data_IF_307694840455
#
_entry.id   IF_307694840455
#
_cell.length_a   1.000
_cell.length_b   1.000
_cell.length_c   1.000
_cell.angle_alpha   90.00
_cell.angle_beta   90.00
_cell.angle_gamma   90.00
#
_symmetry.space_group_name_H-M   'P 1'
#
loop_
_entity.id
_entity.type
_entity.pdbx_description
1 polymer ?
#
# COMPACT_ATOMS: atom_id res chain seq x y z
N UNK A 1 -16.98 -94.62 -26.05
CA UNK A 1 -17.53 -93.94 -27.15
C UNK A 1 -17.71 -93.95 -28.61
N UNK A 2 -16.25 -94.25 -28.91
CA UNK A 2 -15.66 -95.33 -30.63
C UNK A 2 -16.40 -96.38 -30.61
N UNK A 3 -16.50 -97.02 -29.58
CA UNK A 3 -17.27 -98.54 -29.76
C UNK A 3 -18.67 -98.60 -30.13
N UNK A 4 -19.79 -97.37 -29.55
CA UNK A 4 -20.95 -97.30 -29.81
C UNK A 4 -21.11 -97.02 -31.22
N UNK A 5 -19.82 -96.16 -31.97
CA UNK A 5 -20.50 -95.36 -33.02
C UNK A 5 -20.11 -96.54 -34.01
N UNK A 6 -18.86 -97.50 -33.75
CA UNK A 6 -18.62 -98.79 -34.57
C UNK A 6 -19.63 -99.62 -34.96
N UNK A 7 -20.23 -99.81 -33.64
CA UNK A 7 -21.76 -100.89 -33.77
C UNK A 7 -22.79 -100.33 -34.75
N UNK A 8 -22.72 -98.94 -34.21
CA UNK A 8 -23.80 -98.14 -35.21
C UNK A 8 -23.74 -98.18 -36.23
N UNK A 9 -22.60 -97.90 -37.21
CA UNK A 9 -21.93 -98.09 -38.46
C UNK A 9 -22.00 -99.83 -38.50
N UNK A 10 -21.55 -100.97 -37.89
CA UNK A 10 -21.86 -101.78 -38.48
C UNK A 10 -23.34 -102.39 -38.70
N UNK A 11 -24.00 -101.99 -37.61
CA UNK A 11 -25.56 -102.34 -37.80
C UNK A 11 -26.32 -102.02 -39.31
N UNK A 12 -25.90 -100.23 -39.42
CA UNK A 12 -26.37 -99.80 -40.76
C UNK A 12 -25.71 -100.51 -41.88
N UNK A 13 -24.94 -100.69 -41.62
CA UNK A 13 -23.84 -101.57 -42.86
C UNK A 13 -24.61 -102.97 -43.15
N UNK A 14 -24.99 -103.88 -42.04
CA UNK A 14 -25.50 -104.93 -41.94
C UNK A 14 -27.25 -104.73 -42.59
N UNK A 15 -27.90 -103.37 -42.15
CA UNK A 15 -28.78 -103.40 -42.54
C UNK A 15 -29.14 -102.99 -44.38
N UNK A 16 -27.95 -102.42 -44.83
CA UNK A 16 -27.84 -101.83 -46.05
C UNK A 16 -27.93 -103.18 -46.57
N UNK A 17 -26.56 -104.46 -46.26
CA UNK A 17 -26.56 -105.34 -46.97
C UNK A 17 -27.27 -106.30 -47.04
N UNK A 18 -28.34 -106.53 -46.14
CA UNK A 18 -29.53 -107.60 -45.61
C UNK A 18 -30.65 -106.80 -46.60
N UNK A 19 -30.75 -105.20 -47.00
CA UNK A 19 -31.46 -104.87 -47.57
C UNK A 19 -31.52 -104.99 -49.23
N UNK A 20 -30.05 -105.23 -49.41
CA UNK A 20 -30.19 -105.31 -51.15
C UNK A 20 -29.90 -106.62 -51.12
N UNK A 21 -29.53 -107.68 -50.70
CA UNK A 21 -29.81 -109.28 -50.64
C UNK A 21 -31.12 -109.45 -50.65
N UNK A 22 -31.61 -108.40 -50.24
CA UNK A 22 -33.29 -109.11 -50.36
C UNK A 22 -33.92 -108.67 -51.83
N UNK A 23 -33.49 -107.19 -52.40
CA UNK A 23 -33.30 -107.32 -53.77
C UNK A 23 -33.08 -108.10 -54.56
N UNK A 24 -31.51 -108.86 -54.64
CA UNK A 24 -30.90 -109.22 -55.61
C UNK A 24 -31.41 -110.88 -55.23
N UNK A 25 -31.69 -110.99 -54.30
CA UNK A 25 -32.87 -112.82 -54.77
C UNK A 25 -34.03 -112.74 -55.36
N UNK A 26 -33.10 -113.39 -56.76
CA UNK A 26 -34.77 -112.73 -57.80
C UNK A 26 -35.81 -113.54 -58.11
N UNK A 27 -37.20 -112.87 -58.14
CA UNK A 27 -37.76 -113.24 -59.28
C UNK A 27 -38.64 -114.57 -58.53
N UNK A 28 -39.99 -114.34 -58.61
CA UNK A 28 -41.23 -115.19 -59.30
C UNK A 28 -41.79 -114.07 -60.10
N UNK A 29 -41.98 -114.72 -61.23
CA UNK A 29 -42.80 -114.02 -62.39
C UNK A 29 -44.13 -114.38 -62.50
N UNK A 30 -45.18 -113.28 -63.06
CA UNK A 30 -46.34 -113.34 -63.02
C UNK A 30 -46.41 -112.13 -64.02
N UNK A 31 -46.91 -111.57 -65.11
CA UNK A 31 -47.57 -111.32 -66.22
C UNK A 31 -47.55 -110.29 -66.51
N UNK A 32 -46.92 -109.57 -67.69
CA UNK A 32 -47.32 -108.12 -68.67
C UNK A 32 -48.74 -108.70 -69.14
N UNK A 33 -48.89 -107.04 -69.80
CA UNK A 33 -49.25 -105.59 -69.83
C UNK A 33 -50.58 -104.56 -69.91
N UNK A 34 -50.51 -104.22 -69.75
CA UNK A 34 -51.84 -103.05 -70.11
C UNK A 34 -51.43 -101.79 -69.58
N UNK A 35 -51.09 -100.77 -70.54
CA UNK A 35 -50.84 -99.33 -71.23
C UNK A 35 -50.27 -98.71 -69.70
N UNK A 36 -49.18 -98.64 -68.78
CA UNK A 36 -49.07 -97.71 -68.12
C UNK A 36 -48.74 -96.49 -68.71
N UNK A 37 -49.60 -95.62 -68.97
CA UNK A 37 -50.40 -93.98 -68.70
C UNK A 37 -48.92 -93.23 -68.13
N UNK A 38 -47.38 -94.18 -68.59
CA UNK A 38 -46.38 -93.49 -67.47
C UNK A 38 -45.83 -92.02 -68.34
N UNK A 39 -46.01 -90.60 -68.01
CA UNK A 39 -45.93 -89.62 -68.62
C UNK A 39 -44.05 -89.69 -68.10
N UNK A 40 -43.92 -89.96 -69.08
CA UNK A 40 -42.27 -89.92 -69.59
C UNK A 40 -41.48 -88.70 -69.14
N UNK A 41 -42.18 -87.47 -69.55
CA UNK A 41 -41.62 -86.20 -69.24
C UNK A 41 -42.20 -85.86 -67.89
N UNK A 42 -42.75 -86.17 -67.27
CA UNK A 42 -43.65 -85.88 -65.79
C UNK A 42 -42.25 -85.69 -65.25
N UNK A 43 -40.81 -86.20 -64.98
CA UNK A 43 -39.40 -86.66 -64.34
C UNK A 43 -38.78 -85.02 -64.83
N UNK A 44 -38.89 -84.75 -66.27
CA UNK A 44 -38.29 -83.63 -66.85
C UNK A 44 -39.22 -82.13 -65.70
N UNK A 45 -40.65 -82.52 -66.44
CA UNK A 45 -41.24 -81.09 -65.93
C UNK A 45 -40.94 -80.72 -64.04
N UNK A 46 -40.94 -82.35 -63.24
CA UNK A 46 -40.43 -81.78 -61.68
C UNK A 46 -39.47 -81.35 -61.46
N UNK A 47 -38.75 -81.53 -62.34
CA UNK A 47 -36.75 -81.17 -62.70
C UNK A 47 -36.65 -79.93 -62.81
N UNK A 48 -37.37 -79.10 -63.95
CA UNK A 48 -37.51 -77.95 -64.32
C UNK A 48 -37.99 -77.00 -63.06
N UNK A 49 -39.54 -77.64 -62.77
CA UNK A 49 -39.89 -76.91 -61.69
C UNK A 49 -39.00 -76.73 -60.32
N UNK A 50 -38.60 -77.68 -60.02
CA UNK A 50 -37.42 -77.27 -59.17
C UNK A 50 -36.31 -76.58 -59.15
N UNK A 51 -36.10 -76.85 -60.57
CA UNK A 51 -34.71 -75.52 -60.64
C UNK A 51 -35.04 -74.42 -61.40
N UNK A 52 -36.35 -74.06 -61.49
CA UNK A 52 -36.90 -72.77 -61.41
C UNK A 52 -37.12 -71.82 -60.22
N UNK A 53 -37.49 -72.76 -59.27
CA UNK A 53 -38.11 -72.46 -57.88
C UNK A 53 -36.83 -71.81 -57.32
N UNK A 54 -35.24 -73.09 -57.20
CA UNK A 54 -34.21 -72.54 -56.87
C UNK A 54 -33.59 -71.65 -57.39
N UNK A 55 -33.47 -71.40 -58.65
CA UNK A 55 -33.00 -70.41 -59.43
C UNK A 55 -33.39 -68.81 -58.55
N UNK A 56 -35.12 -69.07 -58.67
CA UNK A 56 -35.79 -67.57 -58.42
C UNK A 56 -35.24 -67.42 -56.87
N UNK A 57 -35.11 -68.32 -55.86
CA UNK A 57 -34.86 -68.17 -54.46
C UNK A 57 -33.23 -67.62 -54.47
N UNK A 58 -32.12 -68.19 -55.58
CA UNK A 58 -31.03 -68.03 -55.02
C UNK A 58 -31.05 -66.58 -55.45
N UNK A 59 -31.49 -65.81 -56.52
CA UNK A 59 -31.63 -64.37 -57.04
C UNK A 59 -32.54 -63.75 -56.15
N UNK A 60 -33.56 -63.48 -55.54
CA UNK A 60 -33.61 -63.08 -54.09
C UNK A 60 -33.03 -63.33 -53.34
N UNK A 61 -32.30 -64.50 -52.74
CA UNK A 61 -31.16 -64.34 -51.46
C UNK A 61 -30.12 -63.28 -52.04
N UNK A 62 -29.79 -63.26 -53.36
CA UNK A 62 -28.26 -62.20 -53.66
C UNK A 62 -28.95 -61.49 -53.58
N UNK A 63 -30.48 -60.50 -54.14
CA UNK A 63 -30.85 -59.14 -53.37
C UNK A 63 -30.61 -58.72 -52.32
N UNK A 64 -31.22 -59.95 -51.76
CA UNK A 64 -31.51 -59.19 -50.44
C UNK A 64 -30.09 -59.06 -49.44
N UNK A 65 -29.03 -59.75 -50.02
CA UNK A 65 -27.54 -59.89 -49.63
C UNK A 65 -27.22 -58.76 -50.14
N UNK A 66 -27.58 -58.14 -51.16
CA UNK A 66 -26.77 -56.54 -51.48
C UNK A 66 -27.31 -55.51 -50.57
N UNK A 67 -28.82 -55.61 -50.46
CA UNK A 67 -29.75 -54.59 -49.51
C UNK A 67 -29.03 -54.89 -48.61
N UNK A 68 -28.75 -56.00 -47.78
CA UNK A 68 -28.30 -55.70 -46.23
C UNK A 68 -26.82 -55.13 -46.11
N UNK A 69 -26.28 -55.56 -47.50
CA UNK A 69 -24.94 -54.75 -47.18
C UNK A 69 -24.95 -53.29 -46.97
N UNK A 70 -25.76 -52.91 -48.36
CA UNK A 70 -26.01 -51.44 -48.57
C UNK A 70 -26.78 -50.94 -46.92
N UNK A 71 -27.29 -51.54 -46.68
CA UNK A 71 -27.65 -50.96 -45.29
C UNK A 71 -26.70 -51.25 -43.99
N UNK A 72 -26.15 -52.71 -43.83
CA UNK A 72 -24.97 -52.45 -43.14
C UNK A 72 -24.06 -51.34 -43.09
N UNK A 73 -23.70 -50.94 -44.32
CA UNK A 73 -22.41 -49.74 -44.35
C UNK A 73 -23.16 -48.37 -44.39
N UNK A 74 -24.64 -48.19 -44.28
CA UNK A 74 -24.94 -47.12 -44.06
C UNK A 74 -25.37 -47.17 -42.63
N UNK A 75 -25.25 -47.64 -41.57
CA UNK A 75 -25.36 -48.21 -40.37
C UNK A 75 -23.84 -47.68 -40.14
N UNK A 76 -22.74 -48.66 -40.03
CA UNK A 76 -21.53 -48.37 -40.23
C UNK A 76 -20.80 -46.57 -40.30
N UNK A 77 -21.46 -46.01 -41.23
CA UNK A 77 -21.10 -44.70 -41.38
C UNK A 77 -21.80 -43.94 -40.74
N UNK A 78 -23.37 -44.17 -40.33
CA UNK A 78 -23.94 -43.27 -39.43
C UNK A 78 -23.33 -43.65 -37.69
N UNK A 79 -23.11 -44.69 -37.53
CA UNK A 79 -22.19 -44.69 -36.37
C UNK A 79 -21.27 -44.47 -36.09
N UNK A 80 -20.35 -44.34 -36.61
CA UNK A 80 -18.66 -43.47 -37.01
C UNK A 80 -18.83 -42.00 -36.91
N UNK A 81 -20.15 -41.31 -37.30
CA UNK A 81 -20.43 -40.22 -37.24
C UNK A 81 -20.74 -39.83 -36.29
N UNK A 82 -21.46 -40.39 -35.53
CA UNK A 82 -21.92 -40.65 -33.83
C UNK A 82 -21.00 -40.33 -33.08
N UNK A 83 -20.08 -41.50 -33.02
CA UNK A 83 -19.07 -41.56 -32.37
C UNK A 83 -18.38 -40.15 -32.61
N UNK A 84 -17.85 -39.93 -33.26
CA UNK A 84 -17.27 -39.14 -33.63
C UNK A 84 -17.75 -36.93 -33.42
N UNK A 85 -19.03 -36.98 -33.48
CA UNK A 85 -19.75 -35.68 -32.92
C UNK A 85 -19.81 -35.99 -31.52
N UNK A 86 -20.06 -37.64 -30.84
CA UNK A 86 -19.68 -37.44 -28.89
C UNK A 86 -18.76 -37.41 -28.62
N UNK A 87 -17.25 -37.28 -29.30
CA UNK A 87 -16.10 -36.98 -29.22
C UNK A 87 -16.18 -35.46 -29.23
N UNK A 88 -16.43 -35.08 -29.89
CA UNK A 88 -16.37 -33.26 -30.11
C UNK A 88 -16.87 -32.63 -28.98
N UNK A 89 -18.14 -33.03 -29.11
CA UNK A 89 -19.07 -32.58 -27.73
C UNK A 89 -18.67 -33.37 -26.54
N UNK A 90 -17.49 -33.83 -26.24
CA UNK A 90 -16.65 -34.47 -24.99
C UNK A 90 -16.03 -33.71 -24.52
N UNK A 91 -14.96 -32.74 -26.14
CA UNK A 91 -14.10 -31.99 -25.85
C UNK A 91 -14.91 -30.89 -25.32
N UNK A 92 -15.86 -30.33 -26.19
CA UNK A 92 -16.12 -29.34 -25.67
C UNK A 92 -16.97 -28.86 -24.75
N UNK A 93 -17.65 -30.02 -23.87
CA UNK A 93 -17.76 -29.99 -22.57
C UNK A 93 -16.33 -30.08 -21.47
N UNK A 94 -15.80 -30.52 -21.82
CA UNK A 94 -14.07 -30.67 -21.07
C UNK A 94 -13.78 -29.39 -21.10
N UNK A 95 -13.87 -28.39 -22.07
CA UNK A 95 -13.49 -26.82 -21.73
C UNK A 95 -14.38 -26.14 -21.58
N UNK A 96 -15.31 -26.11 -21.54
CA UNK A 96 -16.80 -25.35 -20.53
C UNK A 96 -16.52 -25.52 -19.25
N UNK A 97 -15.92 -27.16 -18.78
CA UNK A 97 -16.05 -27.06 -17.18
C UNK A 97 -14.35 -26.53 -16.95
N UNK A 98 -13.95 -25.96 -17.45
CA UNK A 98 -12.36 -24.83 -16.90
C UNK A 98 -13.52 -23.94 -17.03
N UNK A 99 -14.34 -23.22 -17.82
CA UNK A 99 -14.44 -21.51 -17.76
C UNK A 99 -14.62 -21.13 -16.47
N UNK A 100 -15.25 -22.09 -15.32
CA UNK A 100 -15.70 -21.52 -14.10
C UNK A 100 -14.24 -21.01 -12.94
N UNK A 101 -12.90 -22.20 -13.22
CA UNK A 101 -11.75 -22.28 -12.78
C UNK A 101 -11.09 -21.17 -13.45
N UNK A 102 -11.17 -20.74 -14.58
CA UNK A 102 -10.29 -19.50 -15.10
C UNK A 102 -11.14 -17.83 -14.45
N UNK A 103 -12.81 -18.29 -14.21
CA UNK A 103 -13.48 -17.38 -13.50
C UNK A 103 -12.94 -17.02 -12.30
N UNK A 104 -12.49 -17.90 -11.65
CA UNK A 104 -12.29 -17.97 -9.77
C UNK A 104 -11.02 -17.23 -9.89
N UNK A 105 -9.78 -17.53 -11.12
CA UNK A 105 -8.67 -17.08 -11.12
C UNK A 105 -8.58 -15.50 -11.24
N UNK A 106 -9.13 -15.29 -12.28
CA UNK A 106 -9.32 -13.60 -12.69
C UNK A 106 -10.53 -12.68 -11.37
N UNK A 107 -11.35 -13.87 -11.14
CA UNK A 107 -11.65 -12.56 -9.12
C UNK A 107 -10.59 -12.56 -8.76
N UNK A 108 -10.07 -13.74 -8.35
CA UNK A 108 -8.98 -14.09 -7.14
C UNK A 108 -7.57 -12.73 -7.57
N UNK A 109 -7.26 -12.46 -8.93
CA UNK A 109 -6.63 -11.59 -9.41
C UNK A 109 -7.05 -10.19 -9.44
N UNK A 110 -8.24 -10.12 -9.49
CA UNK A 110 -8.75 -8.71 -9.12
C UNK A 110 -9.28 -8.62 -7.89
N UNK A 111 -9.48 -9.22 -7.02
CA UNK A 111 -8.74 -8.86 -5.31
C UNK A 111 -7.67 -8.55 -5.17
N UNK A 112 -6.21 -9.48 -5.54
CA UNK A 112 -5.19 -8.98 -5.24
C UNK A 112 -4.92 -7.48 -5.74
N UNK A 113 -5.37 -7.15 -7.23
CA UNK A 113 -5.33 -5.83 -7.59
C UNK A 113 -5.80 -4.49 -6.63
N UNK A 114 -7.06 -4.97 -6.37
CA UNK A 114 -7.50 -4.36 -5.34
C UNK A 114 -6.64 -4.26 -4.11
N UNK A 115 -6.43 -5.36 -3.31
CA UNK A 115 -5.40 -5.20 -2.12
C UNK A 115 -4.54 -3.96 -2.46
N UNK A 116 -3.63 -4.19 -3.32
CA UNK A 116 -2.43 -3.35 -3.93
C UNK A 116 -2.70 -2.34 -3.95
N UNK A 117 -4.07 -1.52 -4.84
CA UNK A 117 -4.13 0.00 -4.88
C UNK A 117 -4.59 0.41 -3.16
N UNK A 118 -5.45 -0.60 -2.63
CA UNK A 118 -5.59 -0.01 -1.07
C UNK A 118 -3.57 0.63 -0.29
N UNK A 119 -2.85 -0.74 -0.45
CA UNK A 119 -1.98 -0.50 0.25
C UNK A 119 -0.89 0.85 -0.10
N UNK A 120 -1.14 1.15 -2.21
CA UNK A 120 -0.53 2.02 -2.14
C UNK A 120 -1.00 3.55 -1.61
N UNK A 121 -2.41 3.69 -1.70
CA UNK A 121 -3.20 4.60 -1.22
C UNK A 121 -2.31 4.49 0.59
N UNK A 122 -2.45 3.64 1.03
CA UNK A 122 -1.88 3.91 2.92
C UNK A 122 -0.70 4.36 2.58
N UNK A 123 0.30 3.93 1.57
CA UNK A 123 2.13 4.35 1.58
C UNK A 123 1.81 5.85 0.86
N UNK A 124 1.07 6.07 -0.17
CA UNK A 124 1.05 7.69 -0.49
C UNK A 124 0.54 8.64 0.60
N UNK A 125 -0.87 8.19 1.03
CA UNK A 125 -0.63 8.78 2.35
C UNK A 125 -0.08 8.97 3.70
N UNK A 126 0.85 7.74 3.93
CA UNK A 126 1.90 7.81 4.57
C UNK A 126 3.03 9.08 4.18
N UNK A 127 3.41 8.63 3.09
CA UNK A 127 4.42 9.63 2.50
C UNK A 127 3.95 11.51 2.69
N UNK A 128 2.82 11.57 1.98
CA UNK A 128 2.18 12.90 2.37
C UNK A 128 2.62 13.41 3.72
N UNK A 129 2.10 12.33 5.07
CA UNK A 129 2.16 12.94 6.34
C UNK A 129 3.95 12.53 7.02
N UNK A 130 4.54 12.13 5.90
CA UNK A 130 6.13 12.53 6.32
C UNK A 130 6.71 14.00 6.09
N UNK A 131 6.09 14.23 4.82
CA UNK A 131 6.89 15.48 3.75
C UNK A 131 5.54 16.63 5.31
N UNK A 132 4.60 16.71 5.30
CA UNK A 132 4.03 17.40 6.75
C UNK A 132 4.95 17.81 8.01
N UNK A 133 5.37 16.44 8.13
CA UNK A 133 6.40 16.44 9.43
C UNK A 133 7.49 16.74 9.01
N UNK A 134 8.61 16.89 7.99
CA UNK A 134 9.61 17.32 7.31
C UNK A 134 9.74 19.28 7.34
N UNK A 135 8.26 19.34 6.92
CA UNK A 135 8.30 20.95 6.82
C UNK A 135 8.03 21.40 7.77
N UNK A 136 7.10 20.66 9.45
CA UNK A 136 7.12 20.97 10.43
C UNK A 136 8.35 20.94 11.39
N UNK A 137 9.60 20.10 11.60
CA UNK A 137 10.49 19.97 11.70
C UNK A 137 11.34 21.16 11.23
N UNK A 138 11.75 21.44 10.19
CA UNK A 138 12.39 22.48 9.37
C UNK A 138 11.76 23.49 9.89
N UNK A 139 10.38 24.26 9.85
CA UNK A 139 9.70 25.21 10.65
C UNK A 139 10.29 25.14 12.29
N UNK A 140 10.44 24.35 12.80
CA UNK A 140 10.92 24.25 14.30
C UNK A 140 11.86 24.73 14.37
N UNK A 141 13.07 24.24 13.39
CA UNK A 141 14.44 24.49 13.90
C UNK A 141 14.67 25.73 13.22
N UNK A 142 14.33 26.31 12.38
CA UNK A 142 14.29 28.02 12.24
C UNK A 142 13.99 28.89 13.02
N UNK A 143 12.67 28.41 13.69
CA UNK A 143 12.24 29.24 14.86
C UNK A 143 13.53 28.88 15.99
N UNK A 144 13.89 27.93 16.34
CA UNK A 144 14.82 28.12 17.36
C UNK A 144 16.23 28.69 17.09
N UNK A 145 16.73 28.59 15.99
CA UNK A 145 17.74 29.50 15.76
C UNK A 145 17.26 31.07 15.51
N UNK A 146 16.26 31.44 15.35
CA UNK A 146 16.05 32.82 15.41
C UNK A 146 15.78 33.29 16.84
N UNK A 147 15.05 32.51 17.76
CA UNK A 147 15.02 32.59 19.47
C UNK A 147 16.30 32.97 19.97
N UNK A 148 17.68 31.72 19.67
CA UNK A 148 18.80 31.99 20.02
C UNK A 148 19.64 32.70 19.50
N UNK A 149 19.12 33.39 18.40
CA UNK A 149 20.04 34.85 17.45
C UNK A 149 19.77 35.55 18.51
N UNK A 150 18.02 36.09 18.82
CA UNK A 150 17.66 36.98 19.34
C UNK A 150 17.73 37.17 20.98
N UNK A 151 18.53 35.59 21.56
CA UNK A 151 19.13 35.96 22.95
C UNK A 151 20.26 35.96 23.21
N UNK A 152 21.10 35.55 22.02
CA UNK A 152 22.61 36.30 22.02
C UNK A 152 22.93 37.74 21.81
N UNK A 153 21.66 38.31 21.12
CA UNK A 153 21.81 40.04 20.75
C UNK A 153 21.29 40.33 21.61
N UNK A 154 20.63 39.92 22.39
CA UNK A 154 19.99 40.70 23.89
C UNK A 154 20.88 40.60 24.92
N UNK A 155 21.71 39.79 25.11
CA UNK A 155 22.78 39.27 25.83
C UNK A 155 23.93 40.17 25.95
N UNK A 156 24.17 40.43 24.48
CA UNK A 156 25.28 41.25 23.97
C UNK A 156 24.97 42.55 24.16
N UNK A 157 23.91 43.23 23.59
CA UNK A 157 23.35 44.68 24.23
C UNK A 157 23.25 44.55 25.58
N UNK A 158 22.84 43.87 26.65
CA UNK A 158 22.79 44.15 27.74
C UNK A 158 24.03 44.16 28.61
N UNK A 159 25.47 43.77 28.08
CA UNK A 159 26.15 43.31 28.01
C UNK A 159 27.16 44.75 28.13
N UNK A 160 26.98 45.09 26.83
CA UNK A 160 27.39 46.80 26.41
C UNK A 160 26.35 47.61 27.50
N UNK A 161 25.73 47.62 27.68
CA UNK A 161 24.76 48.39 28.51
C UNK A 161 25.51 48.55 30.27
N UNK A 162 25.48 47.32 30.57
CA UNK A 162 26.45 47.02 31.91
C UNK A 162 27.75 47.47 31.86
N UNK A 163 28.08 47.93 30.45
CA UNK A 163 29.98 47.94 30.60
C UNK A 163 29.66 49.68 30.44
N UNK A 164 28.98 50.23 29.94
CA UNK A 164 28.50 51.64 29.82
C UNK A 164 28.46 52.19 31.41
N UNK A 165 27.38 51.65 31.66
CA UNK A 165 26.98 51.49 33.21
C UNK A 165 27.62 51.98 34.20
N UNK A 166 28.94 50.57 34.43
CA UNK A 166 30.22 50.52 34.92
C UNK A 166 31.08 51.74 34.80
N UNK A 167 31.31 51.76 33.18
CA UNK A 167 32.30 53.18 33.02
C UNK A 167 31.63 54.71 33.52
N UNK A 168 30.31 55.22 33.22
CA UNK A 168 29.49 55.91 33.75
C UNK A 168 29.88 55.81 35.38
N UNK A 169 29.33 55.13 36.14
CA UNK A 169 29.43 55.10 37.26
C UNK A 169 31.00 55.33 37.92
N UNK A 170 32.06 54.75 37.50
CA UNK A 170 33.36 55.41 37.71
C UNK A 170 33.87 56.36 37.49
N UNK A 171 33.65 56.34 36.60
CA UNK A 171 33.85 58.45 35.94
C UNK A 171 33.10 59.61 36.60
N UNK A 172 31.98 58.82 37.01
CA UNK A 172 31.28 59.97 38.00
C UNK A 172 31.46 59.64 39.78
N UNK A 173 31.80 58.67 39.86
CA UNK A 173 32.92 58.31 41.35
C UNK A 173 34.87 59.16 41.18
N UNK A 174 35.22 59.20 40.42
CA UNK A 174 36.31 60.06 39.92
C UNK A 174 35.80 61.46 40.12
N UNK A 175 34.87 62.27 39.20
CA UNK A 175 34.49 63.16 39.88
C UNK A 175 34.19 63.96 40.60
N UNK A 176 33.08 63.06 41.81
CA UNK A 176 32.91 63.44 42.83
C UNK A 176 34.27 63.45 43.74
N UNK A 177 35.12 62.31 43.74
CA UNK A 177 36.39 62.85 44.72
C UNK A 177 37.16 63.81 43.91
N UNK A 178 37.02 64.23 43.00
CA UNK A 178 37.77 65.44 42.53
C UNK A 178 37.34 66.57 42.92
N UNK A 179 36.25 66.71 42.91
CA UNK A 179 35.09 67.99 43.45
C UNK A 179 35.58 67.71 44.88
N UNK A 180 35.20 66.82 45.78
CA UNK A 180 35.52 66.91 47.10
C UNK A 180 37.10 67.34 47.45
N UNK A 181 37.71 67.29 46.80
CA UNK A 181 39.13 67.40 46.75
C UNK A 181 39.67 68.52 46.37
N UNK A 182 38.81 69.37 45.64
CA UNK A 182 38.83 70.78 45.27
C UNK A 182 38.04 71.26 46.34
N UNK A 183 37.19 71.14 46.89
CA UNK A 183 36.50 71.66 47.85
C UNK A 183 37.25 71.77 49.00
N UNK A 184 37.86 71.06 49.45
CA UNK A 184 38.58 70.79 50.62
C UNK A 184 39.75 71.44 51.02
N UNK A 185 40.60 71.71 49.14
CA UNK A 185 41.53 72.23 49.08
C UNK A 185 41.23 74.06 49.40
N UNK A 186 40.43 74.19 48.59
CA UNK A 186 39.40 75.27 48.89
C UNK A 186 39.59 76.17 50.64
N UNK A 187 38.78 74.94 51.12
CA UNK A 187 38.50 75.09 52.83
C UNK A 187 39.60 75.68 53.15
N UNK A 188 41.03 74.34 53.15
CA UNK A 188 42.02 74.83 53.54
C UNK A 188 42.72 76.06 53.71
N UNK A 189 42.52 76.42 52.21
CA UNK A 189 43.20 78.20 51.86
C UNK A 189 42.68 78.90 52.24
N UNK A 190 41.21 78.91 52.55
CA UNK A 190 40.96 79.71 53.81
C UNK A 190 40.85 79.46 54.70
N UNK A 191 41.15 78.24 55.64
CA UNK A 191 41.02 78.31 56.78
C UNK A 191 42.89 78.73 56.68
N UNK A 192 43.85 78.43 55.97
CA UNK A 192 44.74 79.44 56.40
C UNK A 192 44.83 81.29 56.12
N UNK A 193 44.34 81.43 55.37
CA UNK A 193 43.58 83.01 54.92
C UNK A 193 43.40 83.44 56.17
N UNK A 194 42.34 82.91 56.94
CA UNK A 194 41.77 83.31 58.15
C UNK A 194 42.93 83.06 59.26
N UNK A 195 43.69 82.20 59.14
CA UNK A 195 44.57 81.79 60.52
C UNK A 195 45.62 82.74 60.61
N UNK A 196 46.22 83.28 59.01
CA UNK A 196 47.15 84.18 59.19
C UNK A 196 46.73 85.35 59.28
N UNK A 197 45.73 85.49 58.80
CA UNK A 197 44.99 87.07 59.45
C UNK A 197 44.67 87.32 60.88
N UNK A 198 44.19 86.07 61.45
CA UNK A 198 44.33 86.33 62.95
C UNK A 198 45.38 86.14 63.84
N UNK A 199 46.52 85.59 63.44
CA UNK A 199 47.70 85.72 63.59
C UNK A 199 48.38 86.78 63.60
N UNK A 200 48.04 88.01 62.70
CA UNK A 200 48.17 89.44 62.16
C UNK A 200 47.24 89.79 62.86
N UNK A 201 46.36 89.99 63.06
CA UNK A 201 45.43 90.51 64.35
C UNK A 201 45.94 90.64 65.67
N UNK A 202 46.63 89.43 66.08
CA UNK A 202 47.03 89.10 67.42
C UNK A 202 48.03 89.97 67.31
N UNK A 203 49.24 90.38 66.38
CA UNK A 203 49.99 90.46 66.11
C UNK A 203 49.89 92.15 66.59
N UNK A 204 48.81 93.03 65.38
CA UNK A 204 48.48 94.50 65.68
C UNK A 204 47.59 94.44 67.05
N UNK A 205 47.16 93.44 67.92
CA UNK A 205 46.71 93.49 69.34
C UNK A 205 47.49 93.77 70.39
N UNK A 206 48.92 93.23 70.30
CA UNK A 206 50.05 92.92 71.22
C UNK A 206 50.69 94.18 70.72
N UNK A 207 51.15 94.84 69.47
CA UNK A 207 51.58 95.89 69.89
C UNK A 207 50.71 97.72 69.61
N UNK A 208 49.58 97.03 69.44
CA UNK A 208 48.44 98.95 69.86
C UNK A 208 47.24 98.57 70.77
N UNK A 209 47.14 97.74 71.15
CA UNK A 209 46.86 97.68 72.56
C UNK A 209 45.20 97.95 72.68
N UNK A 210 44.86 97.44 71.30
CA UNK A 210 43.13 98.16 71.08
C UNK A 210 42.65 97.09 69.82
N UNK A 211 41.78 96.47 69.66
CA UNK A 211 40.68 95.41 68.95
C UNK A 211 39.98 96.18 68.09
N UNK A 212 40.71 96.30 66.92
CA UNK A 212 39.48 97.23 65.59
C UNK A 212 38.73 96.50 65.67
N UNK A 213 37.21 96.58 66.29
CA UNK A 213 36.00 96.61 66.15
C UNK A 213 35.36 96.93 65.00
N UNK A 214 35.37 95.80 64.32
CA UNK A 214 34.22 95.21 63.42
C UNK A 214 34.40 94.22 61.97
N UNK A 215 33.36 93.20 62.06
CA UNK A 215 33.19 92.88 60.91
C UNK A 215 32.92 93.62 60.53
N UNK A 216 32.64 94.25 58.98
CA UNK A 216 31.74 94.71 58.13
C UNK A 216 31.29 94.13 57.83
N UNK A 217 30.37 93.35 58.32
CA UNK A 217 28.74 93.42 57.81
C UNK A 217 28.19 95.19 56.82
N UNK A 218 28.89 95.52 55.75
CA UNK A 218 28.71 96.45 55.15
C UNK A 218 27.64 95.56 54.36
N UNK A 219 26.16 96.34 53.61
CA UNK A 219 25.11 96.29 53.48
C UNK A 219 24.12 94.57 53.05
N UNK A 220 23.77 94.56 53.99
CA UNK A 220 22.51 94.14 53.43
C UNK A 220 21.56 92.91 55.08
N UNK A 221 21.06 93.96 55.81
CA UNK A 221 20.01 93.18 56.67
C UNK A 221 18.95 93.07 55.85
N UNK A 222 18.73 92.39 54.60
CA UNK A 222 17.31 91.58 54.73
C UNK A 222 17.47 90.19 55.23
N UNK A 223 17.39 90.06 56.88
CA UNK A 223 17.11 88.70 57.31
C UNK A 223 16.14 87.81 56.73
N UNK A 224 16.66 87.52 55.61
CA UNK A 224 16.36 85.89 55.06
C UNK A 224 16.73 84.99 56.45
N UNK A 225 15.53 84.42 57.69
CA UNK A 225 15.87 83.67 58.47
C UNK A 225 15.43 82.12 58.04
N UNK A 226 16.45 81.40 58.56
CA UNK A 226 16.30 80.08 58.04
C UNK A 226 14.71 79.48 57.90
N UNK A 227 14.03 80.32 58.22
CA UNK A 227 12.35 79.74 58.83
C UNK A 227 11.78 80.44 57.08
N UNK A 228 11.95 80.93 56.43
CA UNK A 228 11.75 81.90 55.48
C UNK A 228 12.16 81.13 53.96
N UNK A 229 13.59 79.64 54.55
CA UNK A 229 14.14 79.11 52.79
C UNK A 229 12.99 78.14 52.95
N UNK A 230 12.04 78.20 52.17
CA UNK A 230 11.17 77.49 51.23
C UNK A 230 11.75 76.28 50.63
N UNK A 231 12.28 74.98 51.43
CA UNK A 231 12.74 74.08 50.81
C UNK A 231 12.09 72.74 49.42
N UNK A 232 10.68 74.18 49.55
CA UNK A 232 10.20 73.41 48.06
C UNK A 232 10.56 73.74 46.42
N UNK A 233 11.39 73.31 46.22
CA UNK A 233 12.19 73.27 45.20
C UNK A 233 11.05 72.66 44.65
N UNK A 234 10.52 73.67 43.14
CA UNK A 234 9.21 73.24 42.47
C UNK A 234 9.52 71.77 41.83
N UNK A 235 8.90 71.01 42.05
CA UNK A 235 8.68 69.60 42.22
C UNK A 235 7.81 69.29 40.75
N UNK A 236 7.24 70.19 39.88
CA UNK A 236 6.64 70.58 38.73
C UNK A 236 7.26 70.09 37.22
N UNK A 237 8.71 70.75 37.54
CA UNK A 237 9.47 69.86 36.16
C UNK A 237 10.11 68.59 36.50
N UNK A 238 10.16 67.73 37.91
CA UNK A 238 10.52 66.76 38.14
C UNK A 238 8.97 66.04 37.68
N UNK A 239 8.29 66.59 37.81
CA UNK A 239 6.74 65.33 38.23
C UNK A 239 6.30 65.61 36.49
N UNK A 240 6.66 66.64 35.81
CA UNK A 240 6.45 66.04 34.52
C UNK A 240 7.65 65.26 33.49
N UNK A 241 9.15 65.22 33.68
CA UNK A 241 9.92 64.33 33.81
C UNK A 241 9.30 62.93 33.99
N UNK A 242 8.79 63.06 35.43
CA UNK A 242 8.31 61.09 35.84
C UNK A 242 6.99 61.02 35.51
N UNK A 243 6.27 61.63 34.59
CA UNK A 243 4.71 61.49 33.95
C UNK A 243 4.41 61.04 32.51
N UNK A 244 5.87 61.77 32.09
CA UNK A 244 6.16 61.68 30.51
C UNK A 244 6.32 59.59 30.04
N UNK A 245 5.31 58.88 29.46
CA UNK A 245 5.60 57.87 29.34
C UNK A 245 6.74 57.47 28.01
N UNK A 246 7.53 56.44 27.95
CA UNK A 246 8.31 56.57 26.85
C UNK A 246 7.63 54.92 26.61
#
# INVERSE_FOLDING_TARGET
MFESLKKNIQSVQDGITAGLQRLSVGEKSATTPTESNVNLAAGEDLLQMYQTQWATMHHMAEQNAKLAQDIDSAITTLTHECENQHGQMAEIHSLLAHLPNIMAQLHSMLATIGSLRGLFEEVEGGLLALEDLEEDLALQEKTLDLRLSLALSREKHNHRLNALRNELSVTHQAKMVALEQHQETQRKEREQVFSEQFTEDLKNYKERGVVTRRISSSEDEQGLKLEEVDLEQDTSELDQFLNDPA
#
